data_IF_715895453880
#
_entry.id   IF_715895453880
#
_cell.length_a   1.000
_cell.length_b   1.000
_cell.length_c   1.000
_cell.angle_alpha   90.00
_cell.angle_beta   90.00
_cell.angle_gamma   90.00
#
_symmetry.space_group_name_H-M   'P 1'
#
loop_
_entity.id
_entity.type
_entity.pdbx_description
1 polymer ?
#
# COMPACT_ATOMS: atom_id res chain seq x y z
N UNK A 1 16.74 -22.70 73.80
CA UNK A 1 16.18 -23.77 72.92
C UNK A 1 15.93 -23.30 71.40
N UNK A 2 16.84 -23.13 70.70
CA UNK A 2 16.64 -23.05 69.44
C UNK A 2 16.54 -23.51 68.48
N UNK A 3 14.82 -23.00 67.40
CA UNK A 3 14.34 -24.43 67.12
C UNK A 3 15.15 -24.30 65.25
N UNK A 4 15.79 -25.07 64.41
CA UNK A 4 16.44 -25.31 63.21
C UNK A 4 15.51 -25.50 62.83
N UNK A 5 15.37 -24.38 61.97
CA UNK A 5 14.34 -24.45 60.42
C UNK A 5 15.12 -25.20 59.56
N UNK A 6 14.39 -26.21 59.30
CA UNK A 6 14.64 -27.40 57.89
C UNK A 6 14.06 -26.88 56.83
N UNK A 7 14.85 -26.58 56.17
CA UNK A 7 14.45 -26.34 54.71
C UNK A 7 14.01 -27.35 53.79
N UNK A 8 12.53 -27.55 53.58
CA UNK A 8 12.30 -28.51 52.89
C UNK A 8 13.14 -28.18 51.49
N UNK A 9 13.36 -29.47 51.03
CA UNK A 9 14.45 -28.99 49.43
C UNK A 9 13.46 -29.74 48.74
N UNK A 10 12.64 -28.90 47.86
CA UNK A 10 11.51 -28.97 46.82
C UNK A 10 11.81 -30.33 45.69
N UNK A 11 11.75 -31.04 45.48
CA UNK A 11 11.53 -32.08 44.45
C UNK A 11 11.75 -31.36 43.54
N UNK A 12 12.95 -31.01 42.43
CA UNK A 12 13.01 -30.74 41.11
C UNK A 12 12.01 -31.37 40.34
N UNK A 13 10.77 -30.33 39.74
CA UNK A 13 9.78 -31.34 38.79
C UNK A 13 10.79 -31.31 37.69
N UNK A 14 10.49 -33.11 36.98
CA UNK A 14 11.08 -33.42 35.84
C UNK A 14 10.56 -32.26 34.52
N UNK A 15 11.56 -31.87 33.70
CA UNK A 15 11.53 -31.43 32.57
C UNK A 15 10.35 -31.63 31.48
N UNK A 16 8.67 -31.51 31.09
CA UNK A 16 7.74 -31.50 31.01
C UNK A 16 7.60 -31.03 29.22
N UNK A 17 7.23 -31.58 28.04
CA UNK A 17 6.97 -30.94 27.33
C UNK A 17 6.23 -29.46 27.34
N UNK A 18 6.40 -28.23 26.82
CA UNK A 18 5.76 -26.82 26.66
C UNK A 18 4.78 -27.46 26.50
N UNK A 19 3.92 -26.48 27.65
CA UNK A 19 2.27 -26.51 27.13
C UNK A 19 2.08 -25.84 25.42
N UNK A 20 2.47 -25.07 24.97
CA UNK A 20 2.09 -24.84 23.66
C UNK A 20 2.08 -25.63 22.74
N UNK A 21 3.16 -26.19 22.88
CA UNK A 21 3.32 -27.68 21.94
C UNK A 21 1.97 -28.61 21.68
N UNK A 22 1.08 -28.68 23.14
CA UNK A 22 -0.21 -29.25 22.87
C UNK A 22 -1.37 -29.02 22.03
N UNK A 23 -1.25 -27.75 21.01
CA UNK A 23 -2.05 -27.03 20.45
C UNK A 23 -1.37 -27.36 19.03
N UNK A 24 -3.25 -28.05 18.30
CA UNK A 24 -3.01 -28.24 16.94
C UNK A 24 -4.11 -27.72 16.39
N UNK A 25 -4.43 -27.20 15.07
CA UNK A 25 -5.59 -27.51 13.95
C UNK A 25 -5.87 -29.30 13.41
N UNK A 26 -6.71 -29.07 13.38
CA UNK A 26 -6.86 -30.61 11.90
C UNK A 26 -6.48 -30.26 11.01
N UNK A 27 -5.72 -28.97 10.80
CA UNK A 27 -5.07 -28.97 9.34
C UNK A 27 -3.40 -29.53 9.39
N UNK A 28 -3.07 -29.53 11.02
CA UNK A 28 -1.91 -29.77 11.40
C UNK A 28 -0.47 -28.97 11.20
N UNK A 29 -1.95 -27.57 11.29
CA UNK A 29 -1.07 -25.86 12.15
C UNK A 29 -0.72 -26.55 13.65
N UNK A 30 0.76 -25.89 13.84
CA UNK A 30 1.17 -25.68 15.14
C UNK A 30 1.54 -24.97 15.82
N UNK A 31 2.24 -24.71 17.08
CA UNK A 31 2.62 -23.16 17.33
C UNK A 31 4.40 -23.90 17.02
N UNK A 32 4.49 -24.60 16.51
CA UNK A 32 5.80 -25.26 16.10
C UNK A 32 6.86 -25.72 17.11
N UNK A 33 6.31 -25.65 18.73
CA UNK A 33 7.60 -25.73 19.72
C UNK A 33 8.02 -27.56 19.68
N UNK A 34 9.17 -27.69 19.94
CA UNK A 34 9.80 -28.68 20.74
C UNK A 34 10.31 -28.83 21.65
N UNK A 35 10.26 -27.12 22.43
CA UNK A 35 11.09 -27.04 23.97
C UNK A 35 10.19 -28.16 24.96
N UNK A 36 11.43 -28.50 25.84
CA UNK A 36 10.77 -28.64 27.04
C UNK A 36 11.26 -28.16 28.31
N UNK A 37 10.34 -27.66 29.58
CA UNK A 37 10.80 -26.95 30.19
C UNK A 37 10.04 -27.54 31.83
N UNK A 38 10.69 -26.80 33.01
CA UNK A 38 10.84 -27.38 34.27
C UNK A 38 9.31 -26.54 34.29
N UNK A 39 9.04 -25.48 33.96
CA UNK A 39 7.59 -23.85 33.84
C UNK A 39 6.58 -25.05 32.87
N UNK A 40 5.42 -24.33 33.14
CA UNK A 40 4.02 -24.37 31.97
C UNK A 40 4.52 -23.90 30.96
N UNK A 41 5.51 -22.79 30.64
CA UNK A 41 6.01 -22.35 29.22
C UNK A 41 7.21 -22.11 29.83
N UNK A 42 8.20 -22.94 28.26
CA UNK A 42 9.29 -21.97 27.93
C UNK A 42 9.52 -20.68 27.75
N UNK A 43 10.31 -19.84 27.72
CA UNK A 43 10.69 -18.23 27.77
C UNK A 43 10.11 -17.99 26.85
N UNK A 44 9.11 -16.92 26.93
CA UNK A 44 8.59 -16.55 26.13
C UNK A 44 7.59 -17.48 24.38
N UNK A 45 6.99 -18.68 24.96
CA UNK A 45 6.03 -19.01 24.62
C UNK A 45 4.83 -19.08 24.30
N UNK A 46 4.82 -18.70 25.54
CA UNK A 46 3.34 -18.12 25.99
C UNK A 46 2.86 -17.09 24.98
N UNK A 47 3.78 -16.04 24.76
CA UNK A 47 3.38 -15.03 23.41
C UNK A 47 3.02 -16.41 22.15
N UNK A 48 3.55 -17.47 22.18
CA UNK A 48 3.35 -17.79 20.50
C UNK A 48 2.65 -18.38 20.68
N UNK A 49 1.78 -19.01 21.99
CA UNK A 49 0.37 -19.61 21.91
C UNK A 49 -0.34 -18.58 21.38
N UNK A 50 -0.24 -17.53 22.26
CA UNK A 50 -1.28 -16.67 22.31
C UNK A 50 -1.74 -15.98 21.03
N UNK A 51 -0.59 -16.01 20.14
CA UNK A 51 -0.48 -15.51 18.28
C UNK A 51 -1.26 -16.55 17.91
N UNK A 52 -0.58 -17.40 18.02
CA UNK A 52 -1.50 -19.09 17.46
C UNK A 52 -3.07 -19.29 17.50
N UNK A 53 -3.32 -18.66 18.93
CA UNK A 53 -4.46 -18.96 19.28
C UNK A 53 -5.93 -17.54 18.89
N UNK A 54 -5.06 -16.55 18.49
CA UNK A 54 -5.84 -15.16 17.93
C UNK A 54 -5.55 -15.46 16.42
N UNK A 55 -4.67 -16.08 15.76
CA UNK A 55 -4.41 -16.36 14.67
C UNK A 55 -5.92 -17.09 14.50
N UNK A 56 -6.40 -18.80 14.71
CA UNK A 56 -6.99 -19.59 14.23
C UNK A 56 -8.42 -19.09 15.16
N UNK A 57 -8.54 -18.52 16.15
CA UNK A 57 -9.95 -17.87 16.25
C UNK A 57 -10.04 -16.90 15.06
N UNK A 58 -9.68 -15.74 14.94
CA UNK A 58 -9.74 -14.83 13.72
C UNK A 58 -10.03 -15.35 12.49
N UNK A 59 -9.93 -16.52 11.93
CA UNK A 59 -9.57 -17.65 10.98
C UNK A 59 -11.22 -18.71 11.38
N UNK A 60 -11.89 -18.37 12.36
CA UNK A 60 -12.93 -19.63 12.89
C UNK A 60 -12.44 -20.89 13.17
N UNK A 61 -11.45 -21.19 13.07
CA UNK A 61 -11.17 -22.48 12.79
C UNK A 61 -11.03 -23.04 14.35
N UNK A 62 -11.28 -24.29 14.72
CA UNK A 62 -11.35 -25.04 15.91
C UNK A 62 -9.76 -25.10 16.22
N UNK A 63 -9.41 -25.28 17.51
CA UNK A 63 -8.24 -25.72 18.32
C UNK A 63 -8.12 -27.06 18.83
N UNK A 64 -7.23 -28.05 18.04
CA UNK A 64 -7.30 -28.95 19.08
C UNK A 64 -6.06 -28.83 20.39
N UNK A 65 -6.56 -29.41 21.72
CA UNK A 65 -5.74 -29.43 22.61
C UNK A 65 -4.97 -30.68 22.95
N UNK A 66 -4.00 -31.47 23.11
CA UNK A 66 -3.93 -32.62 23.38
C UNK A 66 -3.05 -32.96 24.59
N UNK A 67 -3.69 -33.25 25.62
CA UNK A 67 -3.11 -33.21 27.24
C UNK A 67 -3.11 -34.96 27.28
N UNK A 68 -1.65 -35.57 27.99
CA UNK A 68 -1.91 -36.89 28.31
C UNK A 68 -2.22 -37.58 27.29
N UNK A 69 -2.40 -38.04 26.20
CA UNK A 69 -3.08 -38.81 25.22
C UNK A 69 -4.63 -38.65 24.81
N UNK A 70 -5.42 -37.48 25.80
CA UNK A 70 -6.55 -36.99 25.14
C UNK A 70 -6.85 -35.88 24.18
N UNK A 71 -7.05 -35.66 23.29
CA UNK A 71 -7.53 -34.47 22.67
C UNK A 71 -9.35 -33.58 23.34
N UNK A 72 -9.00 -32.72 22.74
CA UNK A 72 -9.90 -32.11 22.89
C UNK A 72 -10.21 -30.75 22.04
N UNK A 73 -11.00 -30.72 21.58
CA UNK A 73 -11.59 -29.28 20.48
C UNK A 73 -12.18 -28.61 20.96
N UNK A 74 -12.24 -27.56 20.89
CA UNK A 74 -12.64 -26.10 20.96
C UNK A 74 -12.10 -24.96 20.26
N UNK A 75 -13.16 -23.99 20.72
CA UNK A 75 -12.41 -22.73 19.96
C UNK A 75 -11.52 -22.39 20.49
N UNK A 76 -10.51 -20.98 19.91
CA UNK A 76 -9.50 -20.78 20.71
C UNK A 76 -9.66 -19.74 21.73
N UNK A 77 -11.03 -19.30 22.18
CA UNK A 77 -11.18 -18.69 23.35
C UNK A 77 -11.50 -19.48 24.67
N UNK A 78 -12.12 -20.42 24.04
CA UNK A 78 -12.16 -21.27 25.20
C UNK A 78 -11.28 -21.77 25.67
N UNK A 79 -10.08 -22.12 24.66
CA UNK A 79 -8.30 -22.88 25.05
C UNK A 79 -8.03 -21.88 26.31
N UNK A 80 -8.09 -20.23 25.41
CA UNK A 80 -7.51 -19.62 26.14
C UNK A 80 -7.98 -19.07 27.46
N UNK A 81 -9.50 -19.17 27.66
CA UNK A 81 -10.05 -18.86 28.90
C UNK A 81 -9.08 -19.44 30.27
N UNK A 82 -8.24 -20.78 29.92
CA UNK A 82 -7.56 -21.45 31.29
C UNK A 82 -6.44 -21.24 31.13
N UNK A 83 -5.86 -19.59 30.86
CA UNK A 83 -4.99 -18.71 31.07
C UNK A 83 -5.11 -17.43 31.34
N UNK A 84 -4.19 -16.72 31.84
CA UNK A 84 -4.19 -15.60 32.53
C UNK A 84 -4.18 -13.84 31.62
N UNK A 85 -3.64 -15.09 30.07
CA UNK A 85 -4.11 -13.60 28.94
C UNK A 85 -5.00 -14.21 27.97
N UNK A 86 -6.15 -15.12 28.64
CA UNK A 86 -7.59 -15.42 27.91
C UNK A 86 -7.80 -14.12 27.46
N UNK A 87 -8.14 -13.09 28.36
CA UNK A 87 -8.65 -11.62 27.59
C UNK A 87 -8.29 -11.29 26.39
N UNK A 88 -6.85 -11.21 26.54
CA UNK A 88 -5.88 -10.90 25.62
C UNK A 88 -6.31 -11.61 23.75
N UNK A 89 -6.25 -12.70 24.17
CA UNK A 89 -7.02 -13.57 23.10
C UNK A 89 -7.99 -13.02 22.19
N UNK A 90 -9.02 -12.99 23.49
CA UNK A 90 -10.50 -12.39 23.10
C UNK A 90 -10.42 -11.06 22.21
N UNK A 91 -9.55 -10.18 23.24
CA UNK A 91 -9.28 -8.79 22.18
C UNK A 91 -8.63 -8.87 21.50
N UNK A 92 -7.85 -9.92 20.62
CA UNK A 92 -6.67 -9.93 19.49
C UNK A 92 -8.01 -10.78 18.90
N UNK A 93 -9.05 -11.38 18.78
CA UNK A 93 -9.62 -11.95 17.90
C UNK A 93 -10.43 -11.30 17.16
N UNK A 94 -11.05 -10.55 17.98
CA UNK A 94 -11.95 -9.46 17.83
C UNK A 94 -11.72 -8.47 16.62
N UNK A 95 -10.29 -7.77 17.33
CA UNK A 95 -9.48 -6.92 16.54
C UNK A 95 -9.12 -7.65 14.99
N UNK A 96 -8.69 -8.58 14.84
CA UNK A 96 -8.13 -9.58 13.87
C UNK A 96 -9.78 -9.67 12.77
N UNK A 97 -10.74 -9.51 13.17
CA UNK A 97 -12.11 -10.28 12.45
C UNK A 97 -12.19 -8.64 12.01
N UNK A 98 -12.02 -7.70 12.99
CA UNK A 98 -12.97 -6.34 12.92
C UNK A 98 -11.75 -5.93 11.48
N UNK A 99 -10.36 -5.66 11.80
CA UNK A 99 -9.51 -5.57 10.28
C UNK A 99 -9.88 -6.46 9.08
N UNK A 100 -10.04 -7.58 9.28
CA UNK A 100 -10.77 -8.51 8.21
C UNK A 100 -12.07 -7.93 7.76
N UNK A 101 -12.95 -7.81 8.55
CA UNK A 101 -14.26 -6.80 7.73
C UNK A 101 -14.16 -5.48 6.82
N UNK A 102 -13.21 -4.61 7.71
CA UNK A 102 -13.01 -3.62 7.29
C UNK A 102 -12.32 -3.43 6.12
N UNK A 103 -11.32 -4.71 5.98
CA UNK A 103 -10.45 -5.21 4.44
C UNK A 103 -11.25 -5.73 3.41
N UNK A 104 -11.82 -6.27 3.83
CA UNK A 104 -13.64 -6.57 2.85
C UNK A 104 -14.45 -5.78 2.31
N UNK A 105 -14.80 -4.49 3.65
CA UNK A 105 -15.81 -3.43 2.93
C UNK A 105 -14.76 -2.38 2.05
N UNK A 106 -13.41 -2.47 1.98
CA UNK A 106 -13.03 -1.42 1.23
C UNK A 106 -12.52 -2.40 0.03
N UNK A 107 -12.27 -3.26 -0.65
CA UNK A 107 -12.27 -4.76 -1.22
C UNK A 107 -13.51 -4.24 -2.38
N UNK A 108 -14.79 -4.73 -1.76
CA UNK A 108 -16.20 -4.14 -2.39
C UNK A 108 -15.98 -2.64 -3.21
N UNK A 109 -15.70 -1.60 -1.92
CA UNK A 109 -16.15 -0.31 -2.28
C UNK A 109 -15.17 -0.22 -3.32
N UNK A 110 -14.19 -0.62 -3.16
CA UNK A 110 -12.91 -0.90 -4.50
C UNK A 110 -13.90 -0.99 -6.21
N UNK A 111 -14.05 -2.48 -5.53
CA UNK A 111 -15.00 -3.10 -7.08
C UNK A 111 -15.90 -2.92 -7.45
N UNK A 112 -16.61 -1.45 -6.49
CA UNK A 112 -17.98 -0.68 -6.84
C UNK A 112 -18.19 -0.80 -8.71
N UNK A 113 -19.12 -1.16 -8.91
CA UNK A 113 -19.06 -1.41 -10.69
C UNK A 113 -19.64 -0.13 -11.35
N UNK A 114 -20.38 1.09 -10.13
CA UNK A 114 -21.03 2.16 -10.75
C UNK A 114 -19.32 3.16 -10.77
N UNK A 115 -18.46 2.64 -9.70
CA UNK A 115 -17.38 3.70 -9.68
C UNK A 115 -16.02 3.68 -10.37
N UNK A 116 -15.91 2.21 -11.15
CA UNK A 116 -15.15 1.64 -12.18
C UNK A 116 -15.98 2.28 -13.63
N UNK A 117 -17.38 2.04 -13.51
CA UNK A 117 -17.92 2.58 -15.11
C UNK A 117 -17.52 4.36 -15.32
N UNK A 118 -17.69 4.76 -14.05
CA UNK A 118 -17.77 6.62 -13.97
C UNK A 118 -16.28 6.92 -14.10
N UNK A 119 -14.88 6.11 -13.70
CA UNK A 119 -13.58 6.09 -13.77
C UNK A 119 -13.44 5.89 -15.45
N UNK A 120 -14.17 4.76 -16.15
CA UNK A 120 -13.85 4.98 -17.46
C UNK A 120 -14.37 5.37 -18.18
N UNK A 121 -15.95 5.94 -18.35
CA UNK A 121 -16.54 7.17 -18.78
C UNK A 121 -15.29 8.07 -18.91
N UNK A 122 -14.94 8.86 -17.55
CA UNK A 122 -14.00 9.97 -17.36
C UNK A 122 -12.46 9.73 -18.09
N UNK A 123 -12.18 8.70 -18.64
CA UNK A 123 -10.78 8.28 -19.70
C UNK A 123 -11.28 8.60 -20.92
N UNK A 124 -12.43 8.05 -21.32
CA UNK A 124 -13.14 8.31 -22.36
C UNK A 124 -13.02 9.79 -22.52
N UNK A 125 -13.80 10.00 -21.97
CA UNK A 125 -13.76 11.81 -22.26
C UNK A 125 -12.69 12.74 -22.23
N UNK A 126 -11.67 12.23 -21.72
CA UNK A 126 -10.39 12.49 -21.51
C UNK A 126 -9.78 12.01 -23.16
N UNK A 127 -9.87 11.15 -23.25
CA UNK A 127 -9.10 10.14 -24.51
C UNK A 127 -9.91 11.52 -25.67
N UNK A 128 -11.30 11.58 -26.01
CA UNK A 128 -11.88 12.24 -26.67
C UNK A 128 -11.57 13.68 -27.17
N UNK A 129 -11.27 14.41 -25.65
CA UNK A 129 -11.31 15.80 -25.84
C UNK A 129 -9.75 15.97 -25.89
N UNK A 130 -8.60 15.14 -25.96
CA UNK A 130 -7.70 15.26 -26.55
C UNK A 130 -7.45 14.91 -28.12
N UNK A 131 -8.11 13.93 -28.68
CA UNK A 131 -8.00 13.35 -29.67
C UNK A 131 -9.33 15.21 -30.37
N UNK A 132 -9.90 15.36 -29.94
CA UNK A 132 -10.68 16.55 -30.52
C UNK A 132 -9.73 17.81 -30.74
N UNK A 133 -8.39 18.00 -29.93
CA UNK A 133 -7.85 18.98 -30.17
C UNK A 133 -6.17 18.40 -30.71
N UNK A 134 -5.97 17.41 -30.79
CA UNK A 134 -5.26 17.32 -31.93
C UNK A 134 -5.92 17.42 -33.40
N UNK A 135 -6.79 16.95 -33.63
CA UNK A 135 -7.75 17.33 -34.55
C UNK A 135 -7.94 18.66 -35.17
N UNK A 136 -8.48 19.32 -34.25
CA UNK A 136 -8.29 20.64 -34.46
C UNK A 136 -7.14 21.58 -34.72
N UNK A 137 -5.64 20.78 -33.88
CA UNK A 137 -4.61 21.20 -35.00
C UNK A 137 -4.17 20.94 -36.01
N UNK A 138 -4.04 19.66 -36.70
CA UNK A 138 -4.30 19.19 -37.79
C UNK A 138 -5.29 20.33 -39.02
N UNK A 139 -6.07 20.73 -38.28
CA UNK A 139 -7.33 21.47 -39.27
C UNK A 139 -6.56 22.48 -39.50
N UNK A 140 -5.82 23.21 -38.23
CA UNK A 140 -5.06 24.78 -38.28
C UNK A 140 -4.00 24.79 -39.03
N UNK A 141 -3.32 23.39 -39.12
CA UNK A 141 -2.22 23.14 -40.23
C UNK A 141 -2.82 22.98 -41.60
N UNK A 142 -3.78 22.43 -41.87
CA UNK A 142 -3.99 22.34 -43.16
C UNK A 142 -4.70 23.30 -43.74
N UNK A 143 -5.96 24.00 -42.75
CA UNK A 143 -6.38 25.37 -43.30
C UNK A 143 -5.41 26.19 -43.60
N UNK A 144 -4.48 26.18 -43.73
CA UNK A 144 -3.29 26.90 -43.92
C UNK A 144 -2.92 28.04 -43.34
N UNK A 145 -3.35 28.60 -42.12
CA UNK A 145 -2.80 29.74 -40.99
C UNK A 145 -1.27 29.09 -41.03
N UNK A 146 -0.77 29.50 -42.24
CA UNK A 146 0.11 30.41 -42.45
C UNK A 146 0.32 31.03 -41.92
N UNK A 147 0.51 31.83 -40.39
CA UNK A 147 0.62 33.18 -40.06
C UNK A 147 1.61 33.66 -41.04
N UNK A 148 0.34 34.75 -42.39
CA UNK A 148 1.22 35.42 -43.27
C UNK A 148 1.79 36.24 -42.44
N UNK A 149 3.39 35.49 -42.70
CA UNK A 149 4.45 36.97 -41.63
C UNK A 149 4.81 37.79 -43.19
N UNK A 150 3.45 38.72 -42.97
CA UNK A 150 3.65 39.47 -43.79
C UNK A 150 4.98 40.40 -43.92
N UNK A 151 6.08 40.38 -44.98
CA UNK A 151 7.04 40.94 -45.04
C UNK A 151 7.53 42.74 -45.25
N UNK A 152 7.66 43.13 -44.16
CA UNK A 152 7.50 44.47 -43.86
C UNK A 152 9.18 45.10 -44.05
N UNK A 153 8.90 46.27 -44.84
CA UNK A 153 9.95 46.84 -44.73
C UNK A 153 10.19 48.18 -43.08
N UNK A 154 11.55 47.73 -42.71
CA UNK A 154 11.64 48.41 -41.68
C UNK A 154 13.32 48.95 -41.94
N UNK A 155 13.48 50.31 -41.41
CA UNK A 155 14.43 51.06 -40.97
C UNK A 155 15.07 49.79 -39.90
N UNK A 156 16.29 49.49 -40.17
CA UNK A 156 17.85 48.83 -38.95
C UNK A 156 18.72 49.90 -39.42
N UNK A 157 19.17 50.69 -37.96
CA UNK A 157 20.09 51.66 -38.03
C UNK A 157 19.65 53.01 -39.07
N UNK A 158 21.36 52.63 -40.57
CA UNK A 158 21.07 53.55 -41.59
C UNK A 158 20.06 52.58 -42.46
N UNK A 159 20.20 51.65 -42.82
CA UNK A 159 19.37 51.06 -43.59
C UNK A 159 18.43 50.44 -43.72
N UNK A 160 17.20 50.54 -44.80
CA UNK A 160 16.09 49.92 -44.63
C UNK A 160 16.46 48.32 -45.36
N UNK A 161 15.79 47.80 -44.60
CA UNK A 161 15.39 45.81 -45.40
C UNK A 161 13.97 45.57 -45.23
N UNK A 162 14.05 44.64 -45.92
CA UNK A 162 12.95 43.74 -45.87
C UNK A 162 13.07 42.91 -44.82
N UNK A 163 12.50 42.30 -44.20
CA UNK A 163 12.05 41.26 -43.65
C UNK A 163 11.01 40.79 -42.43
N UNK A 164 10.32 40.12 -41.45
CA UNK A 164 9.52 39.41 -40.81
C UNK A 164 9.76 40.56 -39.14
N UNK A 165 8.23 40.40 -38.76
CA UNK A 165 8.26 40.68 -37.36
C UNK A 165 7.57 40.02 -36.59
N UNK A 166 8.04 39.11 -35.71
CA UNK A 166 7.38 38.64 -35.05
C UNK A 166 7.80 39.10 -33.35
N UNK A 167 6.52 39.78 -32.71
CA UNK A 167 6.25 40.78 -31.34
C UNK A 167 7.48 41.94 -31.65
N UNK A 168 8.34 41.96 -30.88
CA UNK A 168 9.17 42.97 -30.82
C UNK A 168 10.45 42.83 -31.39
N UNK A 169 10.64 41.82 -32.13
CA UNK A 169 11.81 41.35 -33.04
C UNK A 169 11.26 41.01 -34.45
N UNK A 170 12.88 41.95 -35.14
CA UNK A 170 12.79 41.92 -36.41
C UNK A 170 13.78 41.30 -37.59
N UNK A 171 13.17 39.98 -37.53
CA UNK A 171 14.42 39.22 -38.66
C UNK A 171 14.89 39.59 -40.14
N UNK A 172 16.03 39.64 -40.69
CA UNK A 172 16.32 40.17 -41.83
C UNK A 172 17.32 39.70 -42.39
N UNK A 173 17.33 39.70 -43.72
CA UNK A 173 18.44 39.25 -44.21
C UNK A 173 19.87 40.43 -44.90
N UNK A 174 20.83 40.39 -44.31
CA UNK A 174 22.00 41.26 -44.13
C UNK A 174 22.18 41.44 -45.92
N UNK A 175 23.58 42.28 -46.13
CA UNK A 175 23.75 42.33 -47.90
C UNK A 175 25.15 41.12 -47.92
N UNK A 176 25.60 40.25 -47.19
CA UNK A 176 26.34 39.26 -46.86
C UNK A 176 25.72 37.77 -47.09
N UNK A 177 24.20 37.84 -46.92
CA UNK A 177 23.46 36.53 -47.13
C UNK A 177 23.03 36.03 -45.43
N UNK A 178 23.31 36.81 -44.75
CA UNK A 178 23.25 36.49 -43.65
C UNK A 178 22.21 36.80 -42.59
N UNK A 179 21.27 35.47 -42.07
CA UNK A 179 20.04 36.15 -41.36
C UNK A 179 20.15 36.82 -39.77
N UNK A 180 19.42 38.14 -39.48
CA UNK A 180 20.18 39.12 -38.03
C UNK A 180 18.38 39.50 -38.23
N UNK A 181 18.88 39.52 -36.63
CA UNK A 181 17.60 39.66 -35.93
C UNK A 181 17.76 41.03 -34.33
N UNK A 182 16.88 41.72 -34.35
CA UNK A 182 17.00 42.79 -34.37
C UNK A 182 15.63 43.27 -33.24
N UNK A 183 16.00 44.11 -32.56
CA UNK A 183 14.65 44.64 -31.52
C UNK A 183 14.26 46.10 -31.82
N UNK A 184 15.74 46.89 -32.06
CA UNK A 184 15.63 48.44 -32.46
C UNK A 184 15.28 48.33 -34.34
N UNK A 185 14.30 48.47 -34.62
CA UNK A 185 13.98 48.65 -35.94
C UNK A 185 12.87 49.87 -35.48
N UNK A 186 12.50 50.87 -36.54
CA UNK A 186 11.33 51.17 -37.10
C UNK A 186 10.83 51.28 -38.19
N UNK A 187 9.47 50.13 -38.42
CA UNK A 187 8.72 50.53 -39.65
C UNK A 187 8.81 51.82 -40.53
N UNK A 188 8.87 51.38 -41.93
CA UNK A 188 8.71 52.48 -42.90
C UNK A 188 7.43 52.66 -44.06
#
# INVERSE_FOLDING_TARGET
MAAKNTAAKTAQAEPAACTCSQFATDDGRTTGCAAETKRLFAPGHDAKLKSFLIRMGAEGTEVIRTLDGLASSADASTHAAKFAFGHMVAAGITRAEGKAAAKAEREAAKNDPAKKAAKKALQQAKQAMTQALDEAKTDAGERGYKLQVDEVKAKVGRWVRVGTVEGDTFTYTDAKGATKTTTNFRLV
#
